data_IF_174551719941
#
_entry.id   IF_174551719941
#
_cell.length_a   1.000
_cell.length_b   1.000
_cell.length_c   1.000
_cell.angle_alpha   90.00
_cell.angle_beta   90.00
_cell.angle_gamma   90.00
#
_symmetry.space_group_name_H-M   'P 1'
#
loop_
_entity.id
_entity.type
_entity.pdbx_description
1 polymer ?
#
# COMPACT_ATOMS: atom_id res chain seq x y z
N UNK A 1 11.58 2.27 -13.90
CA UNK A 1 11.58 3.03 -13.04
C UNK A 1 12.02 3.00 -11.74
N UNK A 2 13.15 3.53 -11.54
CA UNK A 2 13.89 3.84 -9.81
C UNK A 2 14.01 5.33 -9.42
N UNK A 3 13.87 5.67 -8.14
CA UNK A 3 14.30 6.86 -7.58
C UNK A 3 16.16 6.83 -7.16
N UNK A 4 16.37 8.02 -7.39
CA UNK A 4 18.13 7.76 -7.54
C UNK A 4 18.51 8.85 -6.51
N UNK A 5 17.61 10.31 -6.42
CA UNK A 5 18.22 11.13 -5.93
C UNK A 5 16.76 11.85 -4.89
N UNK A 6 16.62 12.27 -3.74
CA UNK A 6 15.45 12.44 -2.88
C UNK A 6 16.23 13.86 -2.25
N UNK A 7 15.74 14.75 -2.82
CA UNK A 7 15.73 16.16 -1.82
C UNK A 7 14.62 16.88 -1.45
N UNK A 8 14.85 17.16 -0.10
CA UNK A 8 13.44 17.92 0.84
C UNK A 8 14.35 18.68 1.85
N UNK A 9 13.52 20.05 0.77
CA UNK A 9 13.73 21.53 2.01
C UNK A 9 12.60 21.76 2.69
N UNK A 10 12.93 22.41 3.94
CA UNK A 10 11.78 22.98 4.49
C UNK A 10 10.82 21.91 4.82
N UNK A 11 10.78 21.30 4.83
CA UNK A 11 9.39 20.19 4.82
C UNK A 11 9.18 19.74 5.98
N UNK A 12 8.54 20.12 7.10
CA UNK A 12 8.31 19.07 7.93
C UNK A 12 9.05 19.07 9.24
N UNK A 13 9.57 18.01 9.96
CA UNK A 13 10.74 17.86 10.55
C UNK A 13 11.66 17.78 9.79
N UNK A 14 12.13 18.21 8.39
CA UNK A 14 13.41 18.41 7.06
C UNK A 14 13.88 19.52 6.93
N UNK A 15 14.35 20.47 7.53
CA UNK A 15 15.07 21.66 6.78
C UNK A 15 16.14 20.78 5.79
N UNK A 16 16.98 20.58 5.84
CA UNK A 16 17.68 19.61 4.57
C UNK A 16 17.55 18.28 4.38
N UNK A 17 17.67 17.49 3.48
CA UNK A 17 18.01 16.40 3.46
C UNK A 17 18.23 16.49 1.82
N UNK A 18 19.56 15.31 1.27
CA UNK A 18 19.87 15.03 0.27
C UNK A 18 20.15 13.71 0.23
N UNK A 19 20.02 12.47 -0.36
CA UNK A 19 19.79 10.63 -0.37
C UNK A 19 19.34 10.73 -1.19
N UNK A 20 20.74 10.09 -1.74
CA UNK A 20 20.55 8.85 -2.91
C UNK A 20 20.56 7.49 -2.20
N UNK A 21 19.37 7.08 -2.78
CA UNK A 21 18.51 5.68 -2.44
C UNK A 21 19.41 4.82 -3.24
N UNK A 22 19.96 3.25 -2.74
CA UNK A 22 20.75 2.44 -3.47
C UNK A 22 19.87 1.80 -3.99
N UNK A 23 19.83 1.15 -5.44
CA UNK A 23 19.27 0.55 -6.30
C UNK A 23 18.65 -0.86 -5.31
N UNK A 24 17.38 -1.42 -5.50
CA UNK A 24 16.29 -2.39 -5.14
C UNK A 24 16.01 -1.36 -3.29
N UNK A 25 15.87 -2.37 -2.18
CA UNK A 25 15.61 -2.09 -1.23
C UNK A 25 16.51 -1.09 -0.02
N UNK A 26 15.56 -0.20 0.11
CA UNK A 26 16.38 0.90 1.21
C UNK A 26 15.03 0.61 2.35
N UNK A 27 16.18 0.60 3.92
CA UNK A 27 15.74 0.55 4.93
C UNK A 27 16.24 1.90 5.99
N UNK A 28 15.15 2.82 6.28
CA UNK A 28 15.11 3.95 6.98
C UNK A 28 15.10 3.40 8.67
N UNK A 29 16.00 2.92 9.11
CA UNK A 29 16.02 2.96 10.58
C UNK A 29 16.54 4.31 11.64
N UNK A 30 15.79 4.77 12.77
CA UNK A 30 16.18 5.61 13.82
C UNK A 30 14.67 5.47 14.88
N UNK A 31 14.99 6.45 15.73
CA UNK A 31 14.00 6.67 17.03
C UNK A 31 13.00 6.84 16.38
N UNK A 32 11.51 7.13 17.41
CA UNK A 32 10.61 8.04 16.69
C UNK A 32 11.11 9.10 16.88
N UNK A 33 10.06 9.94 16.24
CA UNK A 33 10.11 11.36 15.34
C UNK A 33 10.91 11.64 14.98
N UNK A 34 12.37 10.66 14.68
CA UNK A 34 13.34 11.04 13.20
C UNK A 34 12.84 11.13 12.13
N UNK A 35 11.79 11.78 11.49
CA UNK A 35 11.69 12.16 10.65
C UNK A 35 11.34 11.05 9.33
N UNK A 36 11.87 9.52 9.57
CA UNK A 36 11.27 8.69 8.51
C UNK A 36 10.01 8.47 7.65
N UNK A 37 9.05 8.81 8.70
CA UNK A 37 7.79 8.69 7.72
C UNK A 37 7.85 10.03 6.86
N UNK A 38 7.97 11.54 7.26
CA UNK A 38 8.09 12.38 6.65
C UNK A 38 9.15 12.20 5.44
N UNK A 39 10.14 11.43 4.98
CA UNK A 39 10.91 11.27 4.11
C UNK A 39 9.86 10.23 3.12
N UNK A 40 9.17 9.35 3.53
CA UNK A 40 8.59 8.64 3.00
C UNK A 40 6.97 9.37 2.61
N UNK A 41 6.87 10.27 2.87
CA UNK A 41 5.60 11.36 2.93
C UNK A 41 5.73 12.44 1.68
N UNK A 42 6.99 12.90 1.75
CA UNK A 42 7.64 13.40 1.09
C UNK A 42 7.73 13.10 -0.84
N UNK A 43 8.47 11.98 -0.43
CA UNK A 43 8.71 11.26 -1.37
C UNK A 43 7.01 11.21 -2.83
N UNK A 44 6.31 10.51 -1.39
CA UNK A 44 4.93 10.38 -1.94
C UNK A 44 4.14 11.71 -2.70
N UNK A 45 4.57 12.87 -1.80
CA UNK A 45 3.81 14.43 -2.45
C UNK A 45 4.25 14.51 -3.69
N UNK A 46 5.62 14.24 -3.47
CA UNK A 46 6.07 14.52 -4.83
C UNK A 46 6.04 14.02 -6.28
N UNK A 47 5.67 12.48 -5.98
CA UNK A 47 5.38 11.76 -7.12
C UNK A 47 3.69 11.41 -7.57
N UNK A 48 3.06 12.14 -6.72
CA UNK A 48 1.77 11.95 -6.50
C UNK A 48 0.69 13.42 -6.37
N UNK A 49 0.76 13.83 -7.93
CA UNK A 49 0.39 15.35 -8.02
C UNK A 49 -0.90 15.11 -7.75
N UNK A 50 -1.48 16.26 -7.17
CA UNK A 50 -2.74 16.20 -6.66
C UNK A 50 -3.76 17.85 -7.43
N UNK A 51 -4.77 17.67 -7.94
CA UNK A 51 -5.13 19.10 -8.45
C UNK A 51 -5.41 19.81 -7.31
N UNK A 52 -5.91 19.70 -6.26
CA UNK A 52 -6.22 20.02 -4.85
C UNK A 52 -5.59 19.66 -3.85
N UNK A 53 -4.08 20.16 -3.76
CA UNK A 53 -3.63 20.29 -2.44
C UNK A 53 -3.17 21.40 -1.75
N UNK A 54 -4.18 21.52 -0.34
CA UNK A 54 -3.60 22.67 0.25
C UNK A 54 -2.27 22.04 1.42
N UNK A 55 -1.50 22.68 1.41
CA UNK A 55 -0.74 22.75 2.92
C UNK A 55 -1.34 22.83 3.84
N UNK A 56 -0.76 22.55 4.53
CA UNK A 56 -1.26 22.62 6.23
C UNK A 56 0.09 23.84 6.83
N UNK A 57 -0.27 24.92 7.89
CA UNK A 57 1.51 25.73 8.53
C UNK A 57 2.02 24.55 9.15
N UNK A 58 1.85 23.45 9.22
CA UNK A 58 2.79 22.65 9.80
C UNK A 58 3.23 21.62 9.10
N UNK A 59 3.11 21.75 7.67
CA UNK A 59 3.89 21.49 6.64
C UNK A 59 5.57 22.05 6.25
N UNK A 60 5.31 23.36 6.73
CA UNK A 60 6.58 23.47 6.97
C UNK A 60 7.75 23.85 8.18
N UNK A 61 9.00 23.74 7.98
CA UNK A 61 10.00 23.47 8.95
C UNK A 61 9.99 24.58 10.04
N UNK A 62 9.70 24.01 11.26
CA UNK A 62 9.58 24.72 12.51
C UNK A 62 8.74 25.96 12.58
N UNK A 63 7.40 25.58 11.35
CA UNK A 63 5.97 26.93 11.45
C UNK A 63 7.08 28.06 10.67
N UNK A 64 8.05 27.60 10.40
CA UNK A 64 8.63 28.96 9.31
C UNK A 64 8.36 29.59 8.00
N UNK A 65 7.27 30.04 7.68
CA UNK A 65 6.61 30.94 6.41
C UNK A 65 7.71 31.93 5.55
N UNK A 66 8.37 32.35 6.25
CA UNK A 66 9.64 33.06 5.40
C UNK A 66 10.43 32.07 3.82
N UNK A 67 10.49 30.72 4.17
CA UNK A 67 11.22 29.83 2.52
C UNK A 67 10.12 29.14 2.48
N UNK A 68 10.02 28.58 1.22
CA UNK A 68 8.79 28.04 0.82
C UNK A 68 9.67 26.41 1.17
N UNK A 69 8.57 25.29 1.21
CA UNK A 69 9.15 23.57 1.25
C UNK A 69 9.03 23.41 0.13
N UNK A 70 9.91 22.60 -0.15
CA UNK A 70 10.26 22.02 -1.68
C UNK A 70 10.92 20.43 -1.41
N UNK A 71 10.21 19.47 -2.11
CA UNK A 71 10.54 18.40 -2.57
C UNK A 71 10.72 17.83 -4.05
N UNK A 72 12.60 17.49 -3.96
CA UNK A 72 12.66 17.17 -5.47
C UNK A 72 12.92 15.47 -5.46
N UNK A 73 12.26 15.01 -6.45
CA UNK A 73 12.45 13.58 -6.26
C UNK A 73 12.63 13.02 -8.23
N UNK A 74 14.34 12.73 -8.04
CA UNK A 74 14.78 12.07 -9.72
C UNK A 74 14.84 10.65 -9.80
N UNK A 75 13.89 10.55 -11.02
CA UNK A 75 13.60 9.15 -11.60
C UNK A 75 14.25 8.71 -12.44
N UNK A 76 14.83 7.67 -12.58
CA UNK A 76 15.94 6.70 -13.86
C UNK A 76 14.65 6.08 -14.63
N UNK A 77 15.30 5.27 -15.16
CA UNK A 77 14.54 4.13 -15.99
C UNK A 77 13.33 4.44 -16.37
N UNK A 78 13.26 5.58 -17.27
CA UNK A 78 12.40 5.92 -18.02
C UNK A 78 11.65 5.08 -18.61
N UNK A 79 10.61 5.33 -18.79
CA UNK A 79 9.59 4.68 -20.17
C UNK A 79 9.95 5.65 -21.37
N UNK A 80 10.11 5.03 -22.87
CA UNK A 80 10.89 5.42 -23.93
C UNK A 80 10.07 6.67 -24.60
N UNK A 81 8.43 6.62 -23.74
CA UNK A 81 7.65 7.56 -24.23
C UNK A 81 8.09 9.10 -23.57
N UNK A 82 8.92 8.85 -22.40
CA UNK A 82 9.21 10.23 -21.63
C UNK A 82 10.65 10.65 -22.25
N UNK A 83 11.42 9.98 -23.01
CA UNK A 83 12.06 10.13 -23.75
C UNK A 83 12.38 11.22 -24.74
N UNK A 84 11.21 10.96 -25.51
CA UNK A 84 10.78 12.03 -26.77
C UNK A 84 10.92 13.43 -26.79
N UNK A 85 11.50 14.55 -27.64
CA UNK A 85 10.98 15.67 -27.50
C UNK A 85 9.42 16.39 -26.94
N UNK A 86 8.45 15.61 -27.72
CA UNK A 86 7.60 15.69 -27.93
C UNK A 86 6.39 15.86 -26.40
N UNK A 87 7.76 14.75 -25.53
CA UNK A 87 7.17 14.86 -24.00
C UNK A 87 7.98 15.54 -23.32
N UNK A 88 8.77 14.61 -22.54
CA UNK A 88 9.74 15.41 -21.57
C UNK A 88 11.37 15.42 -22.11
N UNK A 89 11.68 15.34 -23.18
CA UNK A 89 13.35 15.15 -23.99
C UNK A 89 13.65 16.12 -23.61
N UNK A 90 13.02 17.56 -23.58
CA UNK A 90 14.31 18.39 -23.51
C UNK A 90 14.05 18.84 -21.86
N UNK A 91 13.63 18.25 -20.83
CA UNK A 91 13.48 18.40 -19.47
C UNK A 91 14.11 17.03 -18.83
N UNK A 92 14.55 16.30 -19.68
CA UNK A 92 16.10 15.36 -18.96
C UNK A 92 17.22 16.03 -18.10
N UNK A 93 18.00 15.22 -17.59
CA UNK A 93 18.91 15.29 -16.53
C UNK A 93 19.74 14.18 -16.82
N UNK A 94 21.29 13.83 -16.88
CA UNK A 94 21.91 13.29 -16.85
C UNK A 94 22.10 12.43 -15.21
N UNK A 95 21.79 10.92 -14.76
CA UNK A 95 22.10 11.12 -13.74
C UNK A 95 23.47 9.64 -13.69
N UNK A 96 24.49 10.13 -12.86
CA UNK A 96 25.99 9.13 -13.28
C UNK A 96 25.63 8.47 -11.88
N UNK A 97 25.43 6.63 -11.81
CA UNK A 97 25.79 5.38 -11.43
C UNK A 97 26.76 5.89 -10.42
N UNK A 98 27.94 6.22 -10.83
CA UNK A 98 29.40 5.96 -10.32
C UNK A 98 29.16 6.90 -9.00
N UNK A 99 29.31 7.82 -9.34
CA UNK A 99 29.57 9.26 -8.73
C UNK A 99 28.15 9.47 -7.64
N UNK A 100 26.85 9.34 -8.17
CA UNK A 100 25.85 9.49 -7.38
C UNK A 100 25.51 11.09 -7.73
N UNK A 101 25.69 11.34 -8.83
CA UNK A 101 25.40 12.91 -9.09
C UNK A 101 24.85 13.06 -10.68
N UNK A 102 23.71 13.96 -10.21
CA UNK A 102 23.28 14.52 -11.27
C UNK A 102 23.74 15.71 -11.97
N UNK A 103 23.91 15.61 -12.91
CA UNK A 103 23.98 16.48 -14.38
C UNK A 103 22.67 17.39 -15.26
N UNK A 104 22.98 18.43 -14.72
CA UNK A 104 21.89 19.15 -16.00
C UNK A 104 21.99 19.05 -17.26
N UNK A 105 23.13 18.89 -17.95
CA UNK A 105 23.47 18.30 -19.19
C UNK A 105 23.35 16.87 -19.20
N UNK A 106 22.47 16.48 -19.88
CA UNK A 106 22.91 14.94 -20.10
C UNK A 106 23.66 14.63 -21.73
N UNK A 107 24.78 13.92 -20.53
CA UNK A 107 25.60 13.33 -21.81
C UNK A 107 25.38 11.81 -22.01
N UNK A 108 25.65 11.32 -23.08
CA UNK A 108 25.66 9.78 -24.27
C UNK A 108 25.94 8.91 -22.76
N UNK A 109 26.92 9.34 -21.80
CA UNK A 109 27.51 8.18 -21.07
C UNK A 109 26.85 8.62 -19.87
N UNK A 110 25.73 9.73 -19.41
CA UNK A 110 24.73 9.39 -18.46
C UNK A 110 23.14 8.74 -18.63
N UNK A 111 23.10 8.81 -17.34
CA UNK A 111 21.74 7.88 -17.83
C UNK A 111 20.48 8.59 -17.27
N UNK A 112 19.47 8.70 -18.46
CA UNK A 112 18.59 9.58 -18.78
C UNK A 112 17.61 9.69 -17.13
N UNK A 113 17.55 10.96 -16.79
CA UNK A 113 17.13 11.18 -15.07
C UNK A 113 15.61 12.07 -15.70
N UNK A 114 14.52 12.00 -14.57
CA UNK A 114 13.74 12.92 -14.68
C UNK A 114 13.49 13.62 -13.29
N UNK A 115 13.57 14.85 -12.66
CA UNK A 115 13.31 15.18 -11.40
C UNK A 115 11.80 16.05 -11.74
N UNK A 116 11.27 15.69 -10.35
CA UNK A 116 9.95 16.23 -10.22
C UNK A 116 9.66 16.98 -8.79
N UNK A 117 9.47 17.74 -8.85
CA UNK A 117 9.14 18.85 -7.51
C UNK A 117 7.80 19.05 -7.46
N UNK A 118 8.00 19.19 -6.18
CA UNK A 118 6.47 19.70 -5.38
C UNK A 118 6.98 21.33 -4.48
N UNK A 119 6.33 22.31 -4.79
CA UNK A 119 6.54 23.53 -4.43
C UNK A 119 5.20 23.60 -3.34
N UNK A 120 5.44 23.69 -2.03
CA UNK A 120 4.18 24.53 -1.20
C UNK A 120 4.78 25.87 -1.31
N UNK A 121 4.12 26.87 -1.05
CA UNK A 121 3.91 28.33 -1.10
C UNK A 121 3.34 28.31 0.36
N UNK A 122 4.39 29.57 0.99
CA UNK A 122 4.33 30.05 2.42
C UNK A 122 3.42 30.90 2.46
N UNK A 123 2.66 31.61 1.62
CA UNK A 123 2.03 32.62 1.60
C UNK A 123 0.10 32.18 1.46
N UNK A 124 0.19 30.94 0.39
CA UNK A 124 -1.41 30.32 -0.54
C UNK A 124 -1.70 29.22 0.45
N UNK A 125 -0.60 28.27 0.34
CA UNK A 125 -0.32 27.10 1.22
C UNK A 125 -0.71 26.13 0.15
N UNK A 126 -0.94 26.74 -1.68
CA UNK A 126 -0.77 25.88 -2.89
C UNK A 126 0.56 24.64 -2.78
N UNK A 127 0.21 23.98 -3.04
CA UNK A 127 1.39 22.76 -3.63
C UNK A 127 1.27 23.07 -4.93
N UNK A 128 2.56 23.16 -6.06
CA UNK A 128 2.63 23.36 -7.18
C UNK A 128 3.83 22.14 -7.75
N UNK A 129 3.33 21.28 -8.81
CA UNK A 129 4.22 20.21 -9.41
C UNK A 129 5.00 20.94 -10.58
N UNK A 130 5.93 20.46 -10.81
CA UNK A 130 6.43 20.79 -12.27
C UNK A 130 7.73 19.68 -12.28
N UNK A 131 7.78 20.09 -13.62
CA UNK A 131 9.35 18.90 -13.96
C UNK A 131 10.52 20.28 -13.46
N UNK A 132 11.78 19.95 -12.93
CA UNK A 132 12.71 20.67 -12.64
C UNK A 132 14.24 20.27 -13.28
N UNK A 133 14.69 21.32 -13.58
CA UNK A 133 16.18 21.42 -13.47
C UNK A 133 16.35 22.61 -14.10
N UNK A 134 18.19 22.76 -13.50
CA UNK A 134 18.83 24.14 -13.12
C UNK A 134 18.75 25.12 -14.57
N UNK A 135 18.84 24.25 -15.31
CA UNK A 135 18.23 25.15 -16.77
C UNK A 135 17.03 25.97 -17.29
N UNK A 136 16.04 25.85 -15.94
CA UNK A 136 14.51 26.18 -15.96
C UNK A 136 14.85 27.75 -16.29
N UNK A 137 13.97 28.81 -16.69
CA UNK A 137 13.84 29.95 -16.44
C UNK A 137 13.23 30.15 -14.78
N UNK A 138 13.80 31.00 -13.86
CA UNK A 138 13.25 31.16 -12.68
C UNK A 138 11.89 32.23 -12.95
N UNK A 139 11.68 32.88 -13.61
CA UNK A 139 10.69 34.05 -14.19
C UNK A 139 9.67 33.49 -14.94
N UNK A 140 9.88 31.71 -15.84
CA UNK A 140 8.66 31.39 -16.89
C UNK A 140 7.73 30.61 -15.61
N UNK A 141 6.98 29.72 -16.34
CA UNK A 141 6.07 29.07 -15.45
C UNK A 141 6.66 27.63 -16.00
N UNK A 142 6.80 27.24 -14.93
CA UNK A 142 7.83 25.46 -14.86
C UNK A 142 7.12 24.50 -15.79
N UNK A 143 7.19 23.42 -16.35
CA UNK A 143 6.98 22.56 -17.16
C UNK A 143 6.27 21.56 -16.13
N UNK A 144 4.69 21.32 -16.55
CA UNK A 144 4.25 20.41 -15.96
C UNK A 144 4.36 18.82 -15.94
N UNK A 145 4.18 18.24 -15.02
CA UNK A 145 3.96 16.39 -15.49
C UNK A 145 2.31 16.12 -16.14
N UNK A 146 2.29 15.46 -16.82
CA UNK A 146 0.75 15.22 -17.36
C UNK A 146 0.50 14.53 -16.26
N UNK A 147 -0.83 14.65 -15.95
CA UNK A 147 -2.00 13.62 -15.40
C UNK A 147 -1.74 11.85 -15.41
N UNK A 148 -1.95 12.06 -16.75
CA UNK A 148 -1.57 10.60 -16.98
C UNK A 148 -0.75 9.78 -16.77
N UNK A 149 0.74 10.25 -16.95
CA UNK A 149 2.04 10.03 -16.81
C UNK A 149 2.21 10.02 -15.17
N UNK A 150 1.66 10.74 -13.94
CA UNK A 150 1.54 10.84 -13.20
C UNK A 150 1.48 9.82 -11.97
N UNK A 151 0.65 8.59 -12.65
CA UNK A 151 0.04 7.46 -12.48
C UNK A 151 1.15 6.04 -12.31
N UNK A 152 1.94 6.16 -13.98
CA UNK A 152 3.26 5.40 -13.75
C UNK A 152 4.11 5.79 -12.75
N UNK A 153 4.28 6.81 -12.76
CA UNK A 153 5.43 7.53 -12.01
C UNK A 153 4.97 7.34 -9.88
N UNK A 154 3.44 7.12 -9.82
CA UNK A 154 3.10 6.89 -8.44
C UNK A 154 3.22 5.94 -7.71
N UNK A 155 4.09 6.05 -6.54
CA UNK A 155 4.63 5.09 -5.66
C UNK A 155 3.38 4.21 -5.01
N UNK A 156 3.34 2.74 -4.34
CA UNK A 156 2.67 2.00 -3.75
C UNK A 156 2.84 2.43 -2.23
N UNK A 157 2.70 2.73 -1.64
CA UNK A 157 2.77 2.93 -0.11
C UNK A 157 2.04 1.65 0.62
N UNK A 158 2.62 1.36 1.19
CA UNK A 158 2.25 -0.66 2.18
C UNK A 158 1.97 0.35 3.36
N UNK A 159 1.46 0.58 4.42
CA UNK A 159 1.22 0.96 5.68
C UNK A 159 -0.19 0.46 6.14
N UNK A 160 -0.71 1.09 7.50
CA UNK A 160 -1.23 0.66 8.47
C UNK A 160 -2.81 0.70 7.38
N UNK A 161 -3.21 0.91 6.33
CA UNK A 161 -4.18 0.87 5.50
C UNK A 161 -3.51 -0.27 4.00
N UNK A 162 -3.15 -1.17 4.32
CA UNK A 162 -2.66 -1.98 3.26
C UNK A 162 -4.24 -2.99 3.14
N UNK A 163 -4.95 -2.86 3.41
CA UNK A 163 -6.10 -3.77 2.91
C UNK A 163 -6.72 -2.56 1.71
N UNK A 164 -6.12 -1.19 1.65
CA UNK A 164 -7.00 -0.47 0.12
C UNK A 164 -6.24 -1.69 -0.97
N UNK A 165 -5.28 -2.15 -0.74
CA UNK A 165 -4.40 -2.37 -2.22
C UNK A 165 -4.99 -4.00 -2.16
N UNK A 166 -5.35 -4.66 -1.43
CA UNK A 166 -6.13 -5.62 -1.76
C UNK A 166 -7.83 -5.85 -2.24
N UNK A 167 -8.53 -5.06 -2.20
CA UNK A 167 -9.32 -4.68 -3.27
C UNK A 167 -9.15 -3.54 -4.10
N UNK A 168 -10.07 -3.67 -5.46
CA UNK A 168 -10.10 -2.90 -5.94
C UNK A 168 -11.26 -1.24 -5.65
N UNK A 169 -10.07 -0.70 -5.26
CA UNK A 169 -10.67 0.94 -5.12
C UNK A 169 -9.57 1.69 -5.93
N UNK A 170 -9.78 3.28 -5.79
CA UNK A 170 -9.14 3.96 -6.61
C UNK A 170 -7.47 3.78 -5.88
N UNK A 171 -6.87 4.13 -6.63
CA UNK A 171 -5.06 3.86 -6.60
C UNK A 171 -4.55 2.48 -6.15
N UNK A 172 -5.44 1.42 -5.60
CA UNK A 172 -4.45 0.08 -5.45
C UNK A 172 -3.93 -1.06 -6.00
N UNK A 173 -3.23 -1.32 -5.65
CA UNK A 173 -2.04 -2.56 -6.55
C UNK A 173 -3.14 -3.25 -7.54
N UNK A 174 -4.26 -3.57 -6.95
CA UNK A 174 -5.03 -4.31 -7.91
C UNK A 174 -5.50 -3.56 -8.72
N UNK A 175 -6.02 -2.28 -8.78
CA UNK A 175 -6.62 -1.50 -10.00
C UNK A 175 -5.47 -1.07 -10.74
N UNK A 176 -4.24 -1.24 -10.10
CA UNK A 176 -2.74 -1.17 -11.08
C UNK A 176 -2.73 -2.40 -12.21
N UNK A 177 -2.88 -3.12 -11.45
CA UNK A 177 -2.62 -4.39 -12.40
C UNK A 177 -3.51 -4.99 -13.18
N UNK A 178 -5.03 -4.61 -12.69
CA UNK A 178 -6.59 -4.55 -13.85
C UNK A 178 -6.43 -3.99 -15.58
N UNK A 179 -5.94 -4.73 -16.33
CA UNK A 179 -5.18 -4.04 -17.79
C UNK A 179 -6.04 -3.08 -17.96
N UNK A 180 -7.62 -2.78 -17.66
CA UNK A 180 -8.22 -1.71 -18.56
C UNK A 180 -8.96 -0.87 -17.48
N UNK A 181 -9.49 0.75 -17.42
CA UNK A 181 -10.81 1.36 -16.33
C UNK A 181 -11.88 0.68 -16.70
N UNK A 182 -12.27 -0.54 -17.35
CA UNK A 182 -13.81 -1.05 -17.37
C UNK A 182 -14.26 -1.37 -15.59
N UNK A 183 -12.86 -1.61 -15.19
CA UNK A 183 -13.40 -2.19 -13.54
C UNK A 183 -13.67 -0.83 -12.75
N UNK A 184 -13.06 0.46 -13.24
CA UNK A 184 -14.10 1.23 -12.43
C UNK A 184 -15.11 1.98 -12.78
N UNK A 185 -15.42 1.70 -14.37
CA UNK A 185 -16.96 1.30 -15.07
C UNK A 185 -18.21 0.78 -13.96
N UNK A 186 -17.68 -0.58 -13.83
CA UNK A 186 -18.67 -1.27 -13.13
C UNK A 186 -18.81 -1.10 -11.51
N UNK A 187 -17.88 -0.34 -10.60
CA UNK A 187 -17.63 0.37 -9.62
C UNK A 187 -18.76 1.06 -9.62
N UNK A 188 -18.94 2.30 -10.60
CA UNK A 188 -19.49 3.37 -10.28
C UNK A 188 -20.76 2.81 -10.44
N UNK A 189 -21.33 1.91 -11.64
CA UNK A 189 -22.72 1.15 -11.67
C UNK A 189 -23.11 0.73 -10.38
N UNK A 190 -22.46 -0.21 -9.48
CA UNK A 190 -22.67 -0.67 -8.63
C UNK A 190 -23.09 0.43 -7.62
N UNK A 191 -22.61 1.44 -7.56
CA UNK A 191 -22.82 2.50 -6.60
C UNK A 191 -24.03 3.28 -7.17
N UNK A 192 -24.45 3.36 -8.61
CA UNK A 192 -25.42 3.80 -8.50
C UNK A 192 -26.64 2.68 -8.18
N UNK A 193 -26.64 1.67 -8.89
CA UNK A 193 -27.31 0.40 -8.39
C UNK A 193 -28.04 0.59 -6.98
N UNK A 194 -26.75 0.68 -6.47
CA UNK A 194 -26.82 0.76 -4.49
C UNK A 194 -27.73 2.02 -4.49
N UNK A 195 -27.74 2.82 -4.70
CA UNK A 195 -28.27 4.15 -4.99
C UNK A 195 -29.81 4.61 -5.37
N UNK A 196 -30.19 3.91 -6.26
CA UNK A 196 -31.57 3.63 -6.62
C UNK A 196 -31.98 2.55 -5.59
N UNK A 197 -31.84 1.78 -5.47
CA UNK A 197 -32.11 0.51 -4.53
C UNK A 197 -32.87 1.38 -3.22
N UNK A 198 -31.74 2.26 -2.81
CA UNK A 198 -32.16 2.91 -1.34
C UNK A 198 -33.12 4.33 -1.50
N UNK A 199 -33.05 4.55 -3.05
CA UNK A 199 -34.03 5.38 -3.34
C UNK A 199 -35.38 4.71 -3.28
N UNK A 200 -35.58 3.43 -3.31
CA UNK A 200 -36.68 2.83 -3.40
C UNK A 200 -37.18 2.33 -2.00
N UNK A 201 -36.55 2.08 -1.44
CA UNK A 201 -36.56 1.38 0.29
C UNK A 201 -37.78 2.76 0.83
N UNK A 202 -38.76 2.16 1.60
CA UNK A 202 -38.97 2.91 2.73
C UNK A 202 -38.13 4.12 3.35
N UNK A 203 -38.25 5.15 3.67
CA UNK A 203 -37.19 6.25 4.63
C UNK A 203 -37.92 6.70 5.53
N UNK A 204 -38.69 6.11 6.05
CA UNK A 204 -39.88 6.67 7.32
C UNK A 204 -38.97 6.72 8.89
N UNK A 205 -37.88 5.83 8.85
CA UNK A 205 -36.64 6.29 9.81
C UNK A 205 -35.94 7.60 9.86
N UNK A 206 -35.97 7.85 8.67
CA UNK A 206 -35.23 9.39 8.39
C UNK A 206 -35.95 10.71 8.47
N UNK A 207 -37.51 10.50 8.64
CA UNK A 207 -37.99 11.29 8.61
C UNK A 207 -37.79 12.46 9.57
N UNK A 208 -38.03 12.03 10.63
CA UNK A 208 -38.21 13.49 12.14
C UNK A 208 -36.44 13.81 11.95
N UNK A 209 -35.33 13.18 11.43
CA UNK A 209 -33.96 13.82 11.43
C UNK A 209 -34.25 14.94 10.14
N UNK A 210 -34.67 14.09 9.25
CA UNK A 210 -34.99 15.27 8.07
C UNK A 210 -35.42 16.67 7.69
N UNK A 211 -36.48 16.09 8.51
CA UNK A 211 -37.23 17.33 8.95
C UNK A 211 -36.87 18.76 9.84
N UNK A 212 -35.84 17.86 11.14
CA UNK A 212 -35.27 18.66 11.89
C UNK A 212 -33.82 19.59 11.33
N UNK A 213 -33.36 18.51 9.89
CA UNK A 213 -32.26 19.40 9.33
C UNK A 213 -33.04 20.42 8.88
N UNK A 214 -34.28 20.28 8.09
CA UNK A 214 -34.99 21.47 7.47
C UNK A 214 -35.19 22.42 7.96
N UNK A 215 -35.22 21.96 9.57
CA UNK A 215 -35.83 23.89 10.31
C UNK A 215 -34.47 24.17 10.41
N UNK A 216 -33.28 23.57 10.65
CA UNK A 216 -32.18 24.37 11.08
C UNK A 216 -31.04 25.00 10.00
N UNK A 217 -31.81 24.51 8.74
CA UNK A 217 -30.79 25.15 7.56
C UNK A 217 -31.43 25.94 7.30
N UNK A 218 -32.64 27.10 7.28
CA UNK A 218 -33.94 27.73 7.86
C UNK A 218 -32.66 29.30 8.46
N UNK A 219 -32.48 28.72 9.94
CA UNK A 219 -31.76 29.43 10.59
C UNK A 219 -30.33 29.82 10.00
N UNK A 220 -29.97 28.77 9.21
CA UNK A 220 -28.48 29.28 8.40
C UNK A 220 -28.58 30.07 7.34
N UNK A 221 -30.19 30.40 6.71
CA UNK A 221 -30.26 31.04 5.72
C UNK A 221 -29.35 30.15 4.18
N UNK A 222 -29.36 28.51 4.87
CA UNK A 222 -29.59 27.95 3.31
C UNK A 222 -30.34 27.50 2.32
N UNK A 223 -30.24 28.15 1.42
CA UNK A 223 -31.85 28.09 0.01
C UNK A 223 -31.23 26.48 -0.40
N UNK A 224 -32.42 25.82 -0.13
CA UNK A 224 -33.30 24.46 -0.79
C UNK A 224 -34.06 24.22 -2.12
N UNK A 225 -34.20 23.50 -2.49
CA UNK A 225 -35.22 24.24 -3.79
C UNK A 225 -36.20 23.24 -3.52
N UNK A 226 -36.35 21.95 -3.21
CA UNK A 226 -37.24 20.50 -3.72
C UNK A 226 -37.58 20.18 -2.14
N UNK A 227 -36.73 20.68 -1.02
CA UNK A 227 -36.45 20.02 0.71
C UNK A 227 -35.75 19.31 0.51
N UNK A 228 -35.48 18.85 1.91
CA UNK A 228 -34.31 17.79 2.54
C UNK A 228 -34.69 16.13 1.92
N UNK A 229 -33.92 15.44 1.97
CA UNK A 229 -34.30 13.95 1.44
C UNK A 229 -32.63 13.34 2.39
N UNK A 230 -33.21 12.43 2.54
CA UNK A 230 -32.44 11.12 3.59
C UNK A 230 -31.39 10.45 1.51
N UNK A 231 -30.60 10.43 1.39
CA UNK A 231 -29.87 9.82 0.02
C UNK A 231 -28.51 8.85 0.64
N UNK A 232 -28.65 7.83 0.17
CA UNK A 232 -27.45 6.63 0.42
C UNK A 232 -26.01 7.47 -0.81
N UNK A 233 -24.65 7.81 0.57
CA UNK A 233 -23.56 8.11 -0.11
C UNK A 233 -22.69 7.14 -0.16
N UNK A 234 -21.84 6.74 -1.00
CA UNK A 234 -21.16 5.38 -1.56
C UNK A 234 -19.53 6.00 -1.31
N UNK A 235 -19.04 6.38 -0.39
CA UNK A 235 -18.05 7.16 -0.23
C UNK A 235 -16.93 5.55 0.08
N UNK A 236 -16.38 4.94 -0.77
CA UNK A 236 -15.82 3.99 -0.78
C UNK A 236 -16.00 2.90 -1.26
N UNK A 237 -16.38 2.50 -1.76
CA UNK A 237 -17.04 1.25 -2.52
C UNK A 237 -15.90 0.39 -3.27
N UNK A 238 -15.14 -0.65 -2.73
CA UNK A 238 -14.19 -0.78 -2.96
C UNK A 238 -14.93 -2.95 -3.43
N UNK A 239 -14.71 -3.32 -4.40
CA UNK A 239 -14.07 -4.87 -4.39
C UNK A 239 -12.98 -5.73 -3.99
N UNK A 240 -13.34 -6.34 -2.90
CA UNK A 240 -11.99 -7.17 -2.73
C UNK A 240 -12.60 -8.66 -3.04
N UNK A 241 -11.65 -9.55 -2.40
CA UNK A 241 -10.68 -10.73 -3.46
C UNK A 241 -11.55 -11.69 -2.55
N UNK A 242 -12.03 -12.15 -2.78
CA UNK A 242 -12.41 -13.88 -2.28
C UNK A 242 -11.71 -15.12 -2.81
N UNK A 243 -11.69 -15.93 -1.98
CA UNK A 243 -11.36 -17.38 -2.63
C UNK A 243 -12.90 -18.04 -2.81
N UNK A 244 -12.00 -18.82 -3.58
CA UNK A 244 -13.13 -20.44 -3.96
C UNK A 244 -14.56 -20.94 -2.96
N UNK A 245 -13.46 -20.75 -1.37
CA UNK A 245 -14.32 -21.15 0.38
C UNK A 245 -15.30 -19.94 0.78
N UNK A 246 -15.63 -18.49 -0.49
CA UNK A 246 -16.26 -17.42 -0.51
C UNK A 246 -15.28 -17.04 0.93
N UNK A 247 -14.21 -17.03 1.05
CA UNK A 247 -13.37 -16.18 2.62
C UNK A 247 -12.58 -14.87 1.81
N UNK A 248 -12.36 -14.01 2.37
CA UNK A 248 -12.41 -12.74 1.68
C UNK A 248 -10.77 -12.69 2.38
N UNK A 249 -9.93 -12.56 1.08
CA UNK A 249 -8.28 -12.11 1.29
C UNK A 249 -8.34 -10.57 1.26
N UNK A 250 -7.58 -10.75 2.97
CA UNK A 250 -7.31 -9.20 3.27
C UNK A 250 -6.26 -9.04 4.43
N UNK A 251 -5.66 -8.14 4.69
CA UNK A 251 -4.23 -8.28 5.38
C UNK A 251 -5.24 -8.16 6.80
N UNK A 252 -4.69 -9.25 7.91
CA UNK A 252 -5.24 -9.54 8.76
C UNK A 252 -3.75 -9.32 10.04
N UNK A 253 -4.20 -8.37 10.44
CA UNK A 253 -3.47 -7.35 11.68
C UNK A 253 -3.15 -8.36 12.72
N UNK A 254 -3.95 -9.22 13.00
CA UNK A 254 -3.74 -10.04 14.52
C UNK A 254 -3.02 -11.73 14.00
N UNK A 255 -2.88 -11.85 12.91
CA UNK A 255 -1.74 -13.12 12.42
C UNK A 255 -0.86 -12.29 12.02
N UNK A 256 -0.72 -10.91 11.55
CA UNK A 256 0.52 -10.62 10.84
C UNK A 256 1.31 -10.14 12.68
N UNK A 257 1.16 -9.78 13.78
CA UNK A 257 1.13 -9.69 15.13
C UNK A 257 2.05 -11.37 15.72
N UNK A 258 1.05 -12.15 15.66
CA UNK A 258 1.44 -13.57 15.57
C UNK A 258 2.52 -14.02 14.62
N UNK A 259 2.47 -13.77 13.39
CA UNK A 259 3.30 -13.88 12.50
C UNK A 259 5.28 -13.57 13.25
N UNK A 260 5.07 -12.22 14.10
CA UNK A 260 6.36 -11.84 14.37
C UNK A 260 6.88 -12.61 15.48
N UNK A 261 6.04 -13.65 15.79
CA UNK A 261 6.46 -14.80 17.00
C UNK A 261 6.48 -16.31 16.09
N UNK A 262 6.71 -16.08 14.94
CA UNK A 262 6.64 -17.22 14.17
C UNK A 262 8.44 -17.91 14.06
N UNK A 263 9.24 -17.15 14.25
CA UNK A 263 10.50 -17.77 14.35
C UNK A 263 10.75 -18.76 15.59
N UNK A 264 10.43 -18.30 16.92
CA UNK A 264 10.26 -19.09 18.19
C UNK A 264 9.59 -20.37 18.21
N UNK A 265 8.47 -19.88 17.59
CA UNK A 265 7.08 -20.90 17.44
C UNK A 265 7.85 -22.11 16.25
N UNK A 266 8.54 -21.83 15.41
CA UNK A 266 9.18 -22.83 14.23
C UNK A 266 10.37 -23.74 15.31
N UNK A 267 10.79 -22.80 15.97
CA UNK A 267 11.80 -23.49 16.96
C UNK A 267 11.72 -24.39 17.75
N UNK A 268 10.51 -24.57 18.46
CA UNK A 268 9.87 -25.53 19.11
C UNK A 268 9.34 -26.40 18.45
N UNK A 269 9.07 -26.58 16.98
CA UNK A 269 8.61 -27.82 16.05
C UNK A 269 9.37 -29.01 16.10
N UNK A 270 10.81 -28.57 16.56
CA UNK A 270 11.20 -30.50 17.17
C UNK A 270 11.09 -30.97 18.28
N UNK A 271 9.72 -32.22 18.11
CA UNK A 271 9.24 -32.83 19.47
C UNK A 271 8.14 -32.40 19.73
N UNK A 272 7.24 -31.67 19.12
CA UNK A 272 5.86 -31.47 18.78
C UNK A 272 5.55 -32.52 18.36
N UNK A 273 3.93 -32.69 18.39
CA UNK A 273 2.88 -33.35 17.43
C UNK A 273 2.47 -32.42 16.84
N UNK A 274 2.35 -32.89 15.26
CA UNK A 274 1.81 -32.23 13.95
C UNK A 274 0.52 -32.95 13.72
N UNK A 275 -0.28 -32.19 13.45
CA UNK A 275 -1.79 -33.09 12.50
C UNK A 275 -1.70 -32.92 10.90
N UNK A 276 -2.63 -33.38 10.22
CA UNK A 276 -2.96 -33.48 9.09
C UNK A 276 -4.13 -33.37 8.46
N UNK A 277 -4.40 -33.09 7.50
CA UNK A 277 -5.56 -33.23 6.58
C UNK A 277 -5.57 -33.73 5.56
N UNK A 278 -6.78 -33.88 4.83
CA UNK A 278 -5.87 -34.42 3.18
C UNK A 278 -5.24 -33.30 2.44
N UNK A 279 -5.37 -32.12 2.70
CA UNK A 279 -4.93 -31.12 1.75
C UNK A 279 -2.97 -30.59 2.06
N UNK A 280 -3.13 -30.38 3.95
CA UNK A 280 -1.83 -30.21 4.59
C UNK A 280 -1.54 -30.79 5.84
N UNK A 281 -0.33 -30.42 5.88
CA UNK A 281 -0.07 -30.26 7.53
C UNK A 281 -0.62 -29.04 8.22
N UNK A 282 -0.62 -29.76 9.64
CA UNK A 282 -0.81 -28.11 10.69
C UNK A 282 -0.05 -28.56 12.03
N UNK A 283 0.18 -27.36 12.54
CA UNK A 283 0.61 -27.23 14.05
C UNK A 283 -0.02 -26.40 15.19
N UNK A 284 -0.67 -26.93 16.25
CA UNK A 284 -1.23 -25.96 17.31
C UNK A 284 -0.38 -25.15 18.27
N UNK A 285 -0.54 -24.50 18.35
CA UNK A 285 0.75 -23.24 18.88
C UNK A 285 -0.16 -22.45 20.26
N UNK A 286 0.08 -22.76 21.41
CA UNK A 286 -0.78 -22.05 22.60
C UNK A 286 -0.22 -20.99 22.57
N UNK A 287 -0.62 -19.60 22.31
CA UNK A 287 -0.06 -18.55 22.28
C UNK A 287 -0.20 -18.19 23.77
N UNK A 288 0.59 -17.09 23.70
CA UNK A 288 1.07 -16.08 25.39
C UNK A 288 -0.85 -15.76 26.45
N UNK A 289 -1.53 -15.79 25.69
CA UNK A 289 -3.17 -16.09 25.88
C UNK A 289 -4.03 -17.23 26.62
N UNK A 290 -2.99 -18.12 26.10
CA UNK A 290 -3.23 -19.70 26.23
C UNK A 290 -4.62 -19.80 25.11
N UNK A 291 -4.44 -19.11 24.04
CA UNK A 291 -5.87 -19.48 23.01
C UNK A 291 -5.17 -20.25 21.79
N UNK A 292 -5.24 -21.69 21.07
CA UNK A 292 -4.92 -21.74 20.18
C UNK A 292 -4.98 -21.29 18.95
N UNK A 293 -3.55 -21.19 18.45
CA UNK A 293 -3.19 -20.48 17.12
C UNK A 293 -2.66 -21.45 16.06
N UNK A 294 -3.43 -22.13 15.01
CA UNK A 294 -3.19 -23.41 14.61
C UNK A 294 -2.80 -23.06 12.88
N UNK A 295 -0.94 -23.04 12.46
CA UNK A 295 -0.43 -22.86 11.25
C UNK A 295 -0.02 -24.28 10.67
N UNK A 296 -0.77 -23.52 9.52
CA UNK A 296 -0.66 -24.68 8.32
C UNK A 296 0.49 -24.48 7.42
N UNK A 297 1.56 -25.65 6.96
CA UNK A 297 2.68 -25.73 6.80
C UNK A 297 2.58 -27.14 5.73
N UNK A 298 4.09 -27.32 5.09
CA UNK A 298 4.53 -28.37 4.07
C UNK A 298 5.54 -28.11 4.35
N UNK A 299 6.05 -29.53 3.98
CA UNK A 299 7.84 -29.94 4.00
C UNK A 299 8.12 -30.72 2.71
N UNK A 300 9.22 -30.32 2.43
CA UNK A 300 9.81 -30.88 1.01
C UNK A 300 10.74 -31.47 1.26
N UNK A 301 11.25 -32.19 0.66
CA UNK A 301 12.81 -32.79 0.49
C UNK A 301 13.58 -31.61 -0.69
N UNK A 302 14.55 -31.31 -0.37
CA UNK A 302 15.61 -30.40 -1.67
C UNK A 302 16.63 -31.59 -2.18
N UNK A 303 16.44 -31.05 -3.24
CA UNK A 303 17.11 -31.71 -4.40
C UNK A 303 18.92 -32.23 -3.91
N UNK A 304 19.35 -30.90 -2.69
CA UNK A 304 20.71 -31.21 -2.38
C UNK A 304 21.24 -31.23 -0.73
N UNK A 305 21.35 -32.46 -0.51
CA UNK A 305 21.71 -33.10 0.49
C UNK A 305 20.56 -33.33 1.59
N UNK A 306 21.01 -34.04 2.58
CA UNK A 306 19.71 -34.41 3.70
C UNK A 306 19.04 -33.19 4.35
N UNK A 307 18.32 -32.30 3.54
CA UNK A 307 17.75 -30.79 3.53
C UNK A 307 16.38 -31.34 3.64
N UNK A 308 15.60 -30.62 4.15
CA UNK A 308 13.94 -30.17 4.21
C UNK A 308 13.90 -28.50 3.67
N UNK A 309 12.74 -27.97 3.62
CA UNK A 309 11.98 -26.87 3.14
C UNK A 309 11.06 -27.15 3.87
N UNK A 310 10.75 -25.99 5.17
CA UNK A 310 9.40 -26.01 5.61
C UNK A 310 8.92 -24.93 4.73
N UNK A 311 7.77 -24.38 4.61
CA UNK A 311 7.04 -23.66 4.23
C UNK A 311 5.50 -23.34 5.62
N UNK A 312 5.30 -22.15 5.95
CA UNK A 312 4.35 -21.60 6.14
C UNK A 312 3.14 -21.40 5.17
N UNK A 313 1.95 -22.34 4.75
CA UNK A 313 0.88 -22.03 4.10
C UNK A 313 -0.35 -20.90 4.45
N UNK A 314 -0.45 -21.05 5.58
CA UNK A 314 -1.52 -20.31 6.26
C UNK A 314 -1.50 -20.43 7.80
N UNK A 315 -1.86 -19.23 8.62
CA UNK A 315 -2.10 -19.47 10.05
C UNK A 315 -3.93 -18.89 10.33
N UNK A 316 -4.47 -18.94 11.14
CA UNK A 316 -5.51 -18.34 11.32
C UNK A 316 -5.46 -18.45 12.69
N UNK A 317 -6.26 -17.05 12.92
CA UNK A 317 -6.25 -16.41 14.14
C UNK A 317 -6.99 -17.04 15.57
N UNK A 318 -6.67 -17.39 16.63
CA UNK A 318 -7.62 -18.08 17.56
C UNK A 318 -8.90 -17.62 17.96
N UNK A 319 -9.19 -16.28 17.52
CA UNK A 319 -10.29 -15.55 17.43
C UNK A 319 -10.95 -15.44 16.26
N UNK A 320 -10.30 -15.83 14.98
CA UNK A 320 -11.08 -15.91 13.60
C UNK A 320 -12.24 -16.97 13.86
N UNK A 321 -13.43 -16.71 13.26
CA UNK A 321 -14.68 -17.34 12.99
C UNK A 321 -14.69 -18.16 11.50
N UNK A 322 -13.58 -17.80 11.08
CA UNK A 322 -13.01 -18.38 9.89
C UNK A 322 -12.73 -19.84 9.80
N UNK A 323 -13.50 -20.42 9.66
CA UNK A 323 -13.87 -22.60 9.35
C UNK A 323 -12.22 -22.63 10.34
N UNK A 324 -12.32 -23.11 11.51
CA UNK A 324 -11.57 -23.60 12.07
C UNK A 324 -11.80 -25.21 12.04
N UNK A 325 -11.07 -25.98 11.12
CA UNK A 325 -11.75 -27.21 10.18
C UNK A 325 -11.63 -28.05 11.89
N UNK A 326 -13.03 -28.64 12.44
CA UNK A 326 -13.38 -29.67 13.30
C UNK A 326 -12.56 -29.36 15.01
N UNK A 327 -13.08 -30.35 15.47
CA UNK A 327 -12.31 -30.46 17.23
C UNK A 327 -10.62 -31.12 16.70
N UNK A 328 -9.49 -31.30 17.09
CA UNK A 328 -8.23 -31.30 17.24
C UNK A 328 -8.22 -32.82 16.98
N UNK A 329 -9.40 -33.66 17.70
CA UNK A 329 -10.05 -34.82 17.59
C UNK A 329 -10.16 -35.54 16.37
N UNK A 330 -10.64 -35.12 15.41
CA UNK A 330 -10.72 -35.22 14.48
C UNK A 330 -9.92 -35.61 13.42
N UNK A 331 -8.53 -35.37 14.06
CA UNK A 331 -7.19 -35.17 12.85
C UNK A 331 -6.06 -36.47 13.36
N UNK A 332 -5.41 -36.74 12.50
CA UNK A 332 -4.09 -37.58 12.47
C UNK A 332 -3.32 -37.03 13.27
N UNK A 333 -2.59 -37.36 14.42
CA UNK A 333 -1.49 -36.65 14.91
C UNK A 333 0.06 -37.44 14.54
N UNK A 334 1.20 -36.93 14.50
CA UNK A 334 2.50 -37.64 14.35
C UNK A 334 3.79 -36.18 14.94
N UNK A 335 4.83 -36.95 15.29
CA UNK A 335 5.45 -36.24 15.99
C UNK A 335 6.33 -35.72 14.59
N UNK A 336 6.48 -34.46 14.92
CA UNK A 336 6.79 -33.77 13.50
C UNK A 336 8.43 -34.34 13.42
N UNK A 337 9.16 -34.36 14.17
CA UNK A 337 10.53 -35.02 13.74
C UNK A 337 10.51 -36.53 12.68
N UNK A 338 9.33 -37.54 13.04
CA UNK A 338 9.17 -38.74 12.31
C UNK A 338 8.45 -37.99 10.75
N UNK A 339 7.52 -36.94 11.30
CA UNK A 339 7.02 -36.61 9.54
C UNK A 339 8.20 -36.29 8.88
N UNK A 340 9.53 -35.62 9.38
CA UNK A 340 10.73 -35.10 8.31
C UNK A 340 11.12 -36.35 8.09
N UNK A 341 11.76 -37.11 8.87
CA UNK A 341 12.47 -38.61 8.04
C UNK A 341 11.27 -39.31 7.40
N UNK A 342 9.94 -39.40 7.41
CA UNK A 342 9.55 -40.10 6.49
C UNK A 342 9.67 -38.97 5.15
N UNK A 343 9.76 -37.90 4.98
CA UNK A 343 9.88 -37.27 3.73
C UNK A 343 11.11 -37.23 3.31
N UNK A 344 12.36 -37.37 4.31
CA UNK A 344 13.57 -37.65 3.81
C UNK A 344 14.13 -39.12 3.27
N UNK A 345 13.54 -39.74 3.53
CA UNK A 345 13.70 -41.18 3.03
C UNK A 345 12.65 -41.34 1.74
N UNK A 346 11.96 -40.02 1.28
CA UNK A 346 11.17 -40.08 -0.01
C UNK A 346 10.28 -41.08 0.22
N UNK A 347 9.73 -41.40 1.52
CA UNK A 347 8.14 -42.67 1.27
C UNK A 347 7.19 -41.23 1.18
N UNK A 348 6.37 -42.03 1.03
CA UNK A 348 5.07 -40.99 0.69
C UNK A 348 4.74 -40.81 2.01
N UNK A 349 4.54 -39.30 2.83
CA UNK A 349 3.71 -39.31 4.19
C UNK A 349 2.28 -40.15 3.96
N UNK A 350 2.22 -41.37 4.02
CA UNK A 350 0.90 -41.70 4.06
C UNK A 350 0.11 -41.84 5.68
N UNK A 351 -0.75 -40.47 5.12
CA UNK A 351 -1.31 -40.28 6.49
C UNK A 351 -3.09 -40.06 5.60
N UNK A 352 -3.88 -41.26 5.52
CA UNK A 352 -5.07 -40.99 4.86
C UNK A 352 -5.97 -42.27 6.19
N UNK A 353 -7.40 -41.86 6.39
CA UNK A 353 -8.11 -42.29 8.04
C UNK A 353 -9.38 -42.11 6.80
N UNK A 354 -9.51 -42.76 5.61
CA UNK A 354 -11.45 -42.61 4.92
C UNK A 354 -11.57 -41.07 4.58
#
# INVERSE_FOLDING_TARGET
MRIVLVEVRNFRGIRTLDWTPSPGMNCLIGPGDATKTTILDAIELALSPRTNYLADDTDFYNLDFTQPATVTITVVGLPDSFRSDARYGFHLRGWDETAGSLSDEPDDSLEDALSIRVSLDASTLEGRWSLFHLRLDPEAEPPSLRFADARDLAPTRLGPYADRHLGWGRQSVLNRIGLDGRMTGQLAAASRAAREAFRSTNKDVFAAPVAQAEKLSRHFSVRVRDGFTAELDVQGSAITVFDDRGVERCFDQERYDLSKGLRALLAGLPGTKVYQTPEANFAIITTRSGREYRVFFNVRKMEQKKRLRLYVESAYSPDSERAIPAPVTAYQRVKFNLLCDTILDGKPAKFHGR
#
